data_IF_981121658323
#
_entry.id   IF_981121658323
#
_cell.length_a   1.000
_cell.length_b   1.000
_cell.length_c   1.000
_cell.angle_alpha   90.00
_cell.angle_beta   90.00
_cell.angle_gamma   90.00
#
_symmetry.space_group_name_H-M   'P 1'
#
loop_
_entity.id
_entity.type
_entity.pdbx_description
1 polymer ?
#
# COMPACT_ATOMS: atom_id res chain seq x y z
N UNK A 1 53.29 -20.86 -21.69
CA UNK A 1 52.80 -19.35 -22.52
C UNK A 1 51.20 -19.65 -22.76
N UNK A 2 50.54 -20.53 -22.96
CA UNK A 2 49.17 -20.95 -23.03
C UNK A 2 48.22 -20.53 -21.87
N UNK A 3 49.03 -21.38 -20.67
CA UNK A 3 48.33 -21.08 -19.56
C UNK A 3 47.96 -19.38 -18.85
N UNK A 4 49.10 -18.56 -19.48
CA UNK A 4 49.03 -17.10 -19.16
C UNK A 4 47.69 -16.74 -19.86
N UNK A 5 47.09 -16.58 -21.19
CA UNK A 5 46.08 -16.31 -21.85
C UNK A 5 44.63 -16.54 -21.16
N UNK A 6 44.83 -17.86 -20.62
CA UNK A 6 43.78 -17.47 -19.58
C UNK A 6 43.51 -17.26 -18.38
N UNK A 7 44.16 -16.81 -17.66
CA UNK A 7 44.06 -15.87 -16.22
C UNK A 7 43.79 -14.64 -16.89
N UNK A 8 44.52 -14.15 -17.95
CA UNK A 8 44.52 -12.91 -18.29
C UNK A 8 42.78 -12.43 -19.16
N UNK A 9 42.01 -13.39 -19.36
CA UNK A 9 41.09 -14.17 -19.85
C UNK A 9 39.74 -13.93 -18.91
N UNK A 10 40.11 -14.77 -17.45
CA UNK A 10 39.54 -14.41 -16.82
C UNK A 10 39.50 -13.28 -15.55
N UNK A 11 40.98 -12.47 -15.65
CA UNK A 11 40.97 -11.30 -15.08
C UNK A 11 39.86 -10.41 -16.31
N UNK A 12 39.30 -10.15 -17.25
CA UNK A 12 38.98 -9.38 -17.97
C UNK A 12 37.48 -9.31 -17.84
N UNK A 13 37.09 -10.71 -17.55
CA UNK A 13 35.82 -11.06 -17.63
C UNK A 13 34.93 -11.10 -15.95
N UNK A 14 36.08 -10.78 -14.84
CA UNK A 14 35.37 -9.93 -13.61
C UNK A 14 34.90 -8.64 -13.87
N UNK A 15 35.23 -7.99 -14.70
CA UNK A 15 35.05 -6.25 -15.30
C UNK A 15 33.59 -6.05 -15.85
N UNK A 16 32.86 -6.75 -15.90
CA UNK A 16 31.99 -7.02 -16.39
C UNK A 16 30.43 -6.57 -15.69
N UNK A 17 29.85 -5.58 -15.22
CA UNK A 17 28.90 -5.25 -14.96
C UNK A 17 27.54 -5.78 -14.90
N UNK A 18 27.18 -6.47 -14.20
CA UNK A 18 26.05 -7.45 -14.81
C UNK A 18 24.18 -5.94 -14.48
N UNK A 19 24.33 -5.11 -14.08
CA UNK A 19 23.29 -4.25 -14.14
C UNK A 19 22.24 -4.14 -15.26
N UNK A 20 20.63 -4.66 -14.53
CA UNK A 20 19.73 -4.59 -15.72
C UNK A 20 19.07 -3.01 -15.74
N UNK A 21 19.37 -2.83 -17.22
CA UNK A 21 18.50 -1.47 -17.48
C UNK A 21 17.37 -2.03 -19.02
N UNK A 22 16.17 -1.48 -18.72
CA UNK A 22 15.21 -1.26 -19.71
C UNK A 22 15.44 -0.31 -20.64
N UNK A 23 15.65 0.11 -21.70
CA UNK A 23 15.46 1.39 -21.73
C UNK A 23 16.50 2.50 -21.83
N UNK A 24 17.23 1.96 -20.92
CA UNK A 24 18.44 3.05 -20.50
C UNK A 24 19.94 2.80 -20.64
N UNK A 25 20.67 3.37 -20.78
CA UNK A 25 22.18 2.90 -20.98
C UNK A 25 22.91 3.62 -19.99
N UNK A 26 22.56 4.65 -19.00
CA UNK A 26 23.26 4.77 -17.89
C UNK A 26 22.61 4.38 -16.92
N UNK A 27 22.72 3.41 -15.54
CA UNK A 27 22.19 3.10 -14.64
C UNK A 27 22.98 3.50 -13.59
N UNK A 28 22.37 4.00 -12.60
CA UNK A 28 22.58 4.15 -11.12
C UNK A 28 23.21 3.42 -10.88
N UNK A 29 24.59 4.00 -9.93
CA UNK A 29 25.44 2.79 -9.25
C UNK A 29 24.89 2.23 -8.08
N UNK A 30 23.39 2.47 -7.23
CA UNK A 30 22.79 1.94 -6.33
C UNK A 30 21.71 1.30 -6.77
N UNK A 31 21.77 1.09 -8.40
CA UNK A 31 20.37 0.02 -8.74
C UNK A 31 20.79 -1.04 -9.63
N UNK A 32 20.23 -1.95 -9.00
CA UNK A 32 20.56 -3.45 -9.54
C UNK A 32 19.75 -3.46 -10.76
N UNK A 33 18.35 -3.13 -10.74
CA UNK A 33 17.34 -2.94 -12.24
C UNK A 33 16.83 -1.44 -12.32
N UNK A 34 17.09 -0.88 -13.45
CA UNK A 34 16.22 0.21 -13.56
C UNK A 34 15.84 0.41 -14.64
N UNK A 35 14.57 1.43 -14.79
CA UNK A 35 13.97 1.22 -15.97
C UNK A 35 13.60 2.69 -16.59
N UNK A 36 13.61 2.91 -17.65
CA UNK A 36 13.79 4.42 -18.90
C UNK A 36 12.24 5.06 -18.06
N UNK A 37 12.73 6.44 -17.63
CA UNK A 37 11.20 7.28 -17.69
C UNK A 37 10.87 7.20 -18.69
N UNK A 38 9.39 6.76 -18.78
CA UNK A 38 8.36 6.73 -20.06
C UNK A 38 7.04 7.60 -19.15
N UNK A 39 6.56 7.92 -20.43
CA UNK A 39 5.63 9.19 -19.99
C UNK A 39 4.44 8.19 -20.24
N UNK A 40 4.43 6.92 -20.95
CA UNK A 40 2.96 6.16 -21.25
C UNK A 40 3.70 4.91 -21.16
N UNK A 41 4.22 4.54 -20.24
CA UNK A 41 4.54 3.00 -20.03
C UNK A 41 4.83 2.69 -18.48
N UNK A 42 4.83 1.62 -18.09
CA UNK A 42 4.82 1.29 -16.86
C UNK A 42 5.10 -0.72 -16.72
N UNK A 43 5.33 -0.56 -15.54
CA UNK A 43 6.01 -2.52 -15.66
C UNK A 43 4.75 -3.15 -14.80
N UNK A 44 4.38 -4.46 -15.60
CA UNK A 44 3.99 -5.55 -15.11
C UNK A 44 4.67 -6.69 -14.77
N UNK A 45 4.33 -6.55 -13.03
CA UNK A 45 5.09 -7.74 -12.24
C UNK A 45 4.35 -9.49 -12.65
N UNK A 46 5.29 -9.93 -12.07
CA UNK A 46 4.61 -11.40 -12.06
C UNK A 46 2.65 -11.30 -11.75
N UNK A 47 2.04 -11.69 -12.55
CA UNK A 47 0.41 -11.85 -12.54
C UNK A 47 0.44 -13.11 -11.70
N UNK A 48 0.17 -13.56 -10.38
CA UNK A 48 -0.13 -14.83 -9.87
C UNK A 48 -1.67 -14.95 -9.80
N UNK A 49 -1.83 -16.11 -8.78
CA UNK A 49 -3.28 -16.14 -8.35
C UNK A 49 -3.31 -16.68 -6.83
N UNK A 50 -3.47 -15.95 -5.88
CA UNK A 50 -3.31 -16.12 -4.48
C UNK A 50 -4.77 -16.61 -3.93
N UNK A 51 -5.04 -18.00 -3.48
CA UNK A 51 -5.83 -19.09 -2.85
C UNK A 51 -5.85 -18.57 -1.21
N UNK A 52 -4.71 -18.72 -0.89
CA UNK A 52 -4.11 -18.44 0.66
C UNK A 52 -3.29 -17.36 1.12
N UNK A 53 -3.39 -16.84 1.47
CA UNK A 53 -3.04 -15.33 2.34
C UNK A 53 -1.57 -16.15 2.90
N UNK A 54 -1.44 -16.87 3.82
CA UNK A 54 -0.61 -18.04 4.47
C UNK A 54 0.24 -19.17 3.85
N UNK A 55 -0.27 -19.27 2.48
CA UNK A 55 0.59 -20.45 2.09
C UNK A 55 1.89 -19.30 1.31
N UNK A 56 2.63 -20.53 1.59
CA UNK A 56 4.52 -20.15 1.44
C UNK A 56 4.32 -21.62 -0.13
N UNK A 57 3.63 -22.24 -0.45
CA UNK A 57 4.06 -23.54 -1.47
C UNK A 57 3.41 -22.87 -2.85
N UNK A 58 2.35 -22.24 -2.75
CA UNK A 58 1.63 -21.72 -3.53
C UNK A 58 0.84 -20.31 -3.66
N UNK A 59 0.93 -19.30 -4.68
CA UNK A 59 1.43 -19.57 -6.06
C UNK A 59 2.96 -19.47 -6.31
N UNK A 60 3.75 -19.26 -5.26
CA UNK A 60 5.01 -19.43 -5.32
C UNK A 60 5.76 -20.17 -4.39
N UNK A 61 6.44 -21.12 -4.60
CA UNK A 61 6.98 -21.99 -3.73
C UNK A 61 8.58 -21.37 -3.07
N UNK A 62 8.16 -21.46 -1.50
CA UNK A 62 9.03 -20.63 -0.79
C UNK A 62 9.43 -18.96 -1.23
N UNK A 63 8.55 -17.89 -1.04
CA UNK A 63 8.96 -17.06 -1.24
C UNK A 63 9.27 -16.16 -0.78
N UNK A 64 10.38 -15.60 -0.89
CA UNK A 64 11.25 -14.67 -0.61
C UNK A 64 10.65 -13.41 0.27
N UNK A 65 10.71 -12.93 1.52
CA UNK A 65 10.81 -11.97 1.96
C UNK A 65 11.16 -10.53 0.72
N UNK A 66 9.82 -9.50 0.88
CA UNK A 66 9.49 -8.51 -0.22
C UNK A 66 9.34 -8.80 -1.95
N UNK A 67 9.08 -10.34 -1.77
CA UNK A 67 8.52 -10.25 -3.00
C UNK A 67 7.28 -9.76 -3.42
N UNK A 68 7.35 -9.28 -4.72
CA UNK A 68 5.96 -8.05 -4.82
C UNK A 68 5.81 -8.55 -6.52
N UNK A 69 3.97 -9.00 -6.57
CA UNK A 69 3.51 -9.90 -7.42
C UNK A 69 1.97 -9.24 -7.19
N UNK A 70 1.44 -9.29 -8.53
CA UNK A 70 0.56 -8.73 -8.58
C UNK A 70 -1.15 -9.72 -8.78
N UNK A 71 -1.67 -9.98 -7.53
CA UNK A 71 -3.22 -11.19 -7.38
C UNK A 71 -4.34 -10.99 -8.30
N UNK A 72 -4.33 -11.70 -9.38
CA UNK A 72 -5.31 -11.58 -10.34
C UNK A 72 -6.74 -11.51 -10.11
N UNK A 73 -7.05 -12.29 -8.86
CA UNK A 73 -8.46 -11.79 -7.88
C UNK A 73 -9.32 -13.12 -8.06
N UNK A 74 -9.13 -14.29 -8.29
CA UNK A 74 -10.06 -15.60 -8.54
C UNK A 74 -10.83 -15.51 -6.90
N UNK A 75 -9.69 -16.01 -6.02
CA UNK A 75 -10.06 -16.16 -4.81
C UNK A 75 -9.94 -15.15 -3.71
N UNK A 76 -8.90 -14.21 -4.00
CA UNK A 76 -8.36 -13.16 -2.95
C UNK A 76 -8.90 -12.10 -4.00
N UNK A 77 -8.76 -10.77 -2.87
CA UNK A 77 -8.78 -9.38 -3.71
C UNK A 77 -7.91 -9.44 -4.29
N UNK A 78 -7.97 -8.78 -6.19
CA UNK A 78 -6.84 -8.27 -6.68
C UNK A 78 -5.92 -7.27 -6.12
N UNK A 79 -5.31 -7.27 -6.43
CA UNK A 79 -4.60 -6.16 -6.36
C UNK A 79 -2.59 -6.05 -6.33
N UNK A 80 -1.89 -5.32 -5.32
CA UNK A 80 -0.59 -5.86 -5.51
C UNK A 80 -0.24 -6.45 -3.98
N UNK A 81 0.51 -7.53 -3.78
CA UNK A 81 1.07 -7.80 -2.94
C UNK A 81 2.13 -8.40 -2.42
N UNK A 82 2.44 -7.81 -1.16
CA UNK A 82 4.43 -7.91 -0.93
C UNK A 82 3.99 -9.74 0.19
N UNK A 83 5.23 -10.47 -0.21
CA UNK A 83 5.29 -11.29 1.08
C UNK A 83 5.87 -10.55 2.01
N UNK A 84 5.83 -10.93 3.06
CA UNK A 84 6.25 -10.39 3.49
C UNK A 84 5.96 -11.32 5.60
N UNK A 85 6.49 -11.43 6.43
CA UNK A 85 6.03 -12.02 8.22
C UNK A 85 5.42 -13.18 7.62
N UNK A 86 5.73 -14.31 6.80
CA UNK A 86 5.37 -15.43 6.46
C UNK A 86 4.28 -15.48 5.77
N UNK A 87 3.62 -14.26 5.22
CA UNK A 87 2.00 -13.92 3.88
C UNK A 87 2.42 -13.27 3.18
N UNK A 88 1.43 -13.56 2.45
CA UNK A 88 1.00 -12.13 1.35
C UNK A 88 0.20 -11.31 1.85
N UNK A 89 0.58 -9.94 2.55
CA UNK A 89 0.16 -8.84 2.64
C UNK A 89 -0.29 -8.21 1.28
N UNK A 90 -1.93 -7.58 1.03
CA UNK A 90 -2.16 -6.56 -0.11
C UNK A 90 -1.43 -5.27 0.63
N UNK A 91 -1.09 -4.46 -0.79
CA UNK A 91 -0.66 -3.30 -0.42
C UNK A 91 -1.56 -2.40 -0.64
N UNK A 92 -2.43 -1.63 0.55
CA UNK A 92 -3.59 -0.78 0.54
C UNK A 92 -3.51 0.16 -0.68
N UNK A 93 -4.77 0.68 -0.95
CA UNK A 93 -5.15 1.93 -1.27
C UNK A 93 -6.08 2.14 -1.10
N UNK A 94 -6.86 3.33 -1.39
CA UNK A 94 -7.59 4.47 -0.70
C UNK A 94 -9.00 3.68 -1.08
N UNK A 95 -9.04 2.12 -1.78
CA UNK A 95 -10.25 1.58 -1.98
C UNK A 95 -10.13 0.24 -0.83
N UNK A 96 -9.06 -0.44 -0.88
CA UNK A 96 -9.21 -1.10 0.29
C UNK A 96 -8.87 -0.82 1.71
N UNK A 97 -9.01 0.37 2.20
CA UNK A 97 -8.99 0.89 3.50
C UNK A 97 -10.46 1.13 4.31
N UNK A 98 -10.92 0.96 5.20
CA UNK A 98 -12.18 1.36 6.25
C UNK A 98 -11.45 2.98 5.96
N UNK A 99 -12.85 3.28 5.19
CA UNK A 99 -12.96 4.86 5.41
C UNK A 99 -13.39 5.53 6.37
N UNK A 100 -12.43 6.38 7.03
CA UNK A 100 -12.98 7.04 8.13
C UNK A 100 -12.58 8.47 8.16
N UNK A 101 -13.40 9.03 9.10
CA UNK A 101 -13.26 10.73 9.82
C UNK A 101 -12.63 10.47 11.72
N UNK A 102 -11.39 10.80 11.69
CA UNK A 102 -10.94 10.77 13.46
C UNK A 102 -10.97 12.32 13.81
N UNK A 103 -11.73 12.42 14.64
CA UNK A 103 -12.06 13.80 15.50
C UNK A 103 -11.22 13.69 16.84
N UNK A 104 -10.61 14.56 17.47
CA UNK A 104 -9.97 14.30 18.54
C UNK A 104 -9.82 15.63 19.07
N UNK A 105 -9.57 15.69 20.74
CA UNK A 105 -9.40 17.12 21.49
C UNK A 105 -8.33 16.77 22.03
N UNK A 106 -7.22 18.00 22.06
CA UNK A 106 -5.78 17.79 23.14
C UNK A 106 -6.09 18.12 24.59
N UNK A 107 -7.25 17.89 24.91
CA UNK A 107 -7.61 18.37 26.45
C UNK A 107 -8.68 17.12 27.18
N UNK A 108 -8.48 16.63 27.93
CA UNK A 108 -9.29 15.56 28.75
C UNK A 108 -11.34 16.23 28.78
N UNK A 109 -12.17 15.81 28.20
CA UNK A 109 -12.94 16.17 28.32
C UNK A 109 -14.46 14.96 29.35
N UNK A 110 -15.10 15.34 29.92
CA UNK A 110 -16.11 15.03 30.62
C UNK A 110 -16.93 14.85 30.20
N UNK A 111 -17.01 13.87 29.02
CA UNK A 111 -18.67 13.56 28.11
C UNK A 111 -19.63 12.97 28.75
N UNK A 112 -19.72 12.59 29.65
CA UNK A 112 -20.99 12.79 30.69
C UNK A 112 -20.64 13.76 31.26
N UNK A 113 -21.60 14.93 31.72
CA UNK A 113 -21.78 16.21 32.47
C UNK A 113 -22.26 15.55 33.61
N UNK A 114 -21.90 16.15 34.51
CA UNK A 114 -22.81 15.38 36.11
C UNK A 114 -24.19 15.75 36.08
N UNK A 115 -24.76 16.24 34.99
CA UNK A 115 -26.01 16.49 34.86
C UNK A 115 -27.08 15.28 35.59
N UNK A 116 -27.97 15.33 35.87
CA UNK A 116 -29.31 14.60 37.10
C UNK A 116 -29.72 14.01 34.88
N UNK A 117 -29.60 12.57 34.95
CA UNK A 117 -30.20 11.74 33.43
C UNK A 117 -29.64 11.88 32.51
N UNK A 118 -28.23 11.70 32.26
CA UNK A 118 -27.77 10.49 30.99
C UNK A 118 -27.42 11.95 30.10
N UNK A 119 -27.62 13.00 29.95
CA UNK A 119 -27.72 13.69 28.73
C UNK A 119 -26.18 13.93 28.25
N UNK A 120 -26.16 13.28 27.31
CA UNK A 120 -24.64 13.64 26.44
C UNK A 120 -24.77 14.73 26.06
N UNK A 121 -23.39 15.71 26.36
CA UNK A 121 -23.31 16.75 26.36
C UNK A 121 -23.44 16.97 24.59
N UNK A 122 -23.49 17.93 23.91
CA UNK A 122 -23.85 18.29 22.52
C UNK A 122 -22.64 18.02 21.89
N UNK A 123 -21.88 18.09 20.63
CA UNK A 123 -20.90 17.75 20.17
C UNK A 123 -20.49 18.70 19.25
N UNK A 124 -21.03 20.26 19.83
CA UNK A 124 -20.76 21.32 19.81
C UNK A 124 -19.64 21.83 20.45
N UNK A 125 -18.72 21.45 20.19
CA UNK A 125 -17.32 21.50 21.18
C UNK A 125 -16.18 21.84 19.90
N UNK A 126 -15.78 23.57 19.96
CA UNK A 126 -14.63 24.33 19.96
C UNK A 126 -13.23 23.56 19.78
N UNK A 127 -13.20 22.98 20.39
CA UNK A 127 -11.97 22.06 20.90
C UNK A 127 -11.34 20.64 20.19
N UNK A 128 -12.67 20.15 19.29
CA UNK A 128 -12.85 18.94 18.51
C UNK A 128 -12.13 19.34 17.39
N UNK A 129 -11.12 18.75 16.98
CA UNK A 129 -10.18 19.15 15.30
C UNK A 129 -10.11 17.86 14.84
N UNK A 130 -10.20 17.96 13.48
CA UNK A 130 -10.02 16.96 12.15
C UNK A 130 -8.26 16.40 12.16
N UNK A 131 -8.31 15.05 12.72
CA UNK A 131 -6.76 14.75 12.33
C UNK A 131 -6.89 13.64 11.43
N UNK A 132 -7.75 12.55 11.01
CA UNK A 132 -7.37 12.80 10.09
C UNK A 132 -9.12 12.26 9.24
N UNK A 133 -9.07 12.19 7.97
CA UNK A 133 -10.43 12.62 7.04
C UNK A 133 -10.00 11.90 5.70
N UNK A 134 -10.23 10.43 5.45
CA UNK A 134 -9.98 10.20 4.09
C UNK A 134 -11.33 9.67 3.28
N UNK A 135 -12.83 10.36 4.32
CA UNK A 135 -14.22 10.20 3.83
C UNK A 135 -14.77 12.22 3.21
N UNK A 136 -13.71 12.38 3.18
CA UNK A 136 -13.95 13.84 3.17
C UNK A 136 -15.37 14.58 3.40
N UNK A 137 -15.54 14.16 4.71
CA UNK A 137 -16.04 14.81 5.55
C UNK A 137 -15.83 15.83 6.12
N UNK A 138 -17.33 16.77 6.98
CA UNK A 138 -16.28 18.30 7.48
C UNK A 138 -17.01 17.75 8.92
N UNK A 139 -16.47 18.84 9.91
CA UNK A 139 -17.27 19.17 11.13
C UNK A 139 -17.14 20.11 11.86
N UNK A 140 -17.98 21.04 12.13
CA UNK A 140 -18.46 22.45 11.89
C UNK A 140 -18.07 22.46 14.12
N UNK A 141 -17.21 23.18 14.28
CA UNK A 141 -16.93 23.52 15.62
C UNK A 141 -17.75 23.95 16.13
N UNK A 142 -19.04 24.99 15.17
CA UNK A 142 -19.43 26.41 16.49
C UNK A 142 -21.33 25.29 16.18
N UNK A 143 -21.65 24.60 15.28
CA UNK A 143 -22.77 23.90 15.55
C UNK A 143 -22.70 22.23 15.62
N UNK A 144 -21.64 21.71 15.99
CA UNK A 144 -21.41 19.85 16.12
C UNK A 144 -21.85 19.57 14.79
N UNK A 145 -22.02 19.86 14.00
CA UNK A 145 -22.23 19.28 13.22
C UNK A 145 -21.19 18.85 12.11
N UNK A 146 -21.72 17.06 11.79
CA UNK A 146 -20.64 16.38 10.85
C UNK A 146 -21.40 16.48 9.91
N UNK A 147 -20.47 16.51 8.31
CA UNK A 147 -21.51 16.87 6.71
C UNK A 147 -20.56 15.80 5.97
N UNK A 148 -21.57 14.69 5.33
CA UNK A 148 -21.07 13.47 4.61
C UNK A 148 -20.68 14.14 2.93
N UNK A 149 -19.29 14.64 2.87
CA UNK A 149 -19.84 14.94 1.04
C UNK A 149 -20.94 13.78 0.16
N UNK A 150 -21.48 14.84 -0.92
CA UNK A 150 -22.46 13.69 -1.81
C UNK A 150 -22.17 12.47 -2.49
N UNK A 151 -22.17 11.60 -2.62
CA UNK A 151 -22.05 10.63 -3.60
C UNK A 151 -20.92 9.54 -2.37
N UNK A 152 -20.95 9.88 -0.82
CA UNK A 152 -20.48 9.26 0.49
C UNK A 152 -21.16 7.48 0.66
N UNK A 153 -21.60 6.89 -0.59
CA UNK A 153 -22.49 5.62 -0.30
C UNK A 153 -20.90 4.74 -0.69
N UNK A 154 -20.54 3.84 0.17
CA UNK A 154 -19.66 2.90 -0.50
C UNK A 154 -19.89 2.05 -1.55
N UNK A 155 -18.56 2.51 -2.34
CA UNK A 155 -19.12 1.57 -3.60
C UNK A 155 -19.13 0.29 -3.09
N UNK A 156 -20.51 -0.47 -3.20
CA UNK A 156 -20.25 -1.56 -3.29
C UNK A 156 -19.89 -2.58 -3.95
N UNK A 157 -19.15 -3.66 -3.76
CA UNK A 157 -18.46 -4.46 -4.37
C UNK A 157 -19.15 -5.07 -5.34
N UNK A 158 -19.93 -4.36 -6.48
CA UNK A 158 -20.93 -5.58 -7.47
C UNK A 158 -20.12 -7.18 -7.51
N UNK A 159 -20.85 -7.69 -6.52
CA UNK A 159 -20.36 -9.41 -6.37
C UNK A 159 -21.10 -9.45 -8.08
N UNK A 160 -20.35 -9.72 -8.66
CA UNK A 160 -20.60 -10.12 -10.30
C UNK A 160 -20.47 -12.10 -10.12
N UNK A 161 -21.79 -12.49 -10.18
CA UNK A 161 -22.26 -13.80 -10.17
C UNK A 161 -21.61 -13.89 -11.46
#
# INVERSE_FOLDING_TARGET
>A
MKKSYILLFLSIAHLIYAQVAIGKNTVNSSAVLEISESSNKGVLLPRVDIVDILSNTSPVNNPANGLLVYNKGNSMSPGLYLWKNNRWNQISDTYNLVSYMILQRTTDYTILGASANGTFKNFNDAALTVISNDIGASYNTGSGLITLPGNSGMSEHPYSS
#
